data_IF_779812215793
#
_entry.id   IF_779812215793
#
_cell.length_a   1.000
_cell.length_b   1.000
_cell.length_c   1.000
_cell.angle_alpha   90.00
_cell.angle_beta   90.00
_cell.angle_gamma   90.00
#
_symmetry.space_group_name_H-M   'P 1'
#
loop_
_entity.id
_entity.type
_entity.pdbx_description
1 polymer ?
#
# COMPACT_ATOMS: atom_id res chain seq x y z
N UNK A 1 -5.66 10.39 11.76
CA UNK A 1 -6.31 10.21 10.70
C UNK A 1 -5.10 10.83 9.64
N UNK A 2 -4.79 9.92 8.43
CA UNK A 2 -4.06 10.29 7.33
C UNK A 2 -3.97 11.87 6.83
N UNK A 3 -2.99 13.00 6.36
CA UNK A 3 -3.48 14.16 5.51
C UNK A 3 -2.55 14.12 4.11
N UNK A 4 -3.02 14.32 3.20
CA UNK A 4 -2.71 14.31 1.67
C UNK A 4 -1.60 15.30 1.47
N UNK A 5 -0.65 14.18 1.15
CA UNK A 5 0.67 15.23 0.61
C UNK A 5 1.54 15.40 1.96
N UNK A 6 0.97 14.73 3.10
CA UNK A 6 1.92 15.00 4.34
C UNK A 6 2.66 13.80 4.15
N UNK A 7 3.76 14.15 5.35
CA UNK A 7 5.19 12.74 4.94
C UNK A 7 5.40 12.19 6.73
N UNK A 8 5.24 11.08 6.71
CA UNK A 8 5.07 9.90 8.05
C UNK A 8 6.22 9.13 7.71
N UNK A 9 7.34 9.11 8.69
CA UNK A 9 7.83 7.90 9.21
C UNK A 9 7.33 6.64 9.86
N UNK A 10 8.02 5.71 8.88
CA UNK A 10 6.62 5.20 7.54
C UNK A 10 7.15 3.84 9.46
N UNK A 11 7.99 3.50 10.15
CA UNK A 11 8.39 3.05 11.37
C UNK A 11 7.86 3.42 12.62
N UNK A 12 7.95 4.84 13.10
CA UNK A 12 7.71 5.49 14.28
C UNK A 12 5.66 5.98 14.31
N UNK A 13 5.65 6.34 13.25
CA UNK A 13 4.70 7.31 12.94
C UNK A 13 3.25 6.10 12.52
N UNK A 14 3.34 5.42 11.35
CA UNK A 14 2.55 4.33 11.20
C UNK A 14 2.34 3.29 11.85
N UNK A 15 3.47 2.11 11.67
CA UNK A 15 3.34 0.98 12.41
C UNK A 15 3.70 1.25 13.98
N UNK A 16 4.28 2.24 14.25
CA UNK A 16 4.38 2.33 15.97
C UNK A 16 3.25 2.45 16.36
N UNK A 17 2.00 3.48 15.66
CA UNK A 17 0.68 3.93 15.79
C UNK A 17 -0.21 2.50 15.44
N UNK A 18 -0.71 1.90 14.50
CA UNK A 18 -1.53 1.11 13.75
C UNK A 18 -0.89 -0.23 13.71
N UNK A 19 0.23 -0.76 14.42
CA UNK A 19 1.24 -1.87 14.64
C UNK A 19 0.88 -2.50 13.47
N UNK A 20 0.91 -4.22 13.15
CA UNK A 20 1.22 -4.84 12.08
C UNK A 20 2.10 -4.90 11.37
N UNK A 21 2.45 -5.63 10.35
CA UNK A 21 3.57 -5.77 9.33
C UNK A 21 4.09 -4.48 8.79
N UNK A 22 5.03 -4.58 9.58
CA UNK A 22 5.92 -3.41 8.82
C UNK A 22 6.96 -3.55 7.80
N UNK A 23 7.43 -4.26 7.23
CA UNK A 23 8.15 -4.71 5.94
C UNK A 23 7.17 -5.45 4.71
N UNK A 24 7.32 -5.08 3.50
CA UNK A 24 6.61 -5.11 2.12
C UNK A 24 5.93 -3.64 1.68
N UNK A 25 4.88 -4.00 0.52
CA UNK A 25 4.26 -3.13 -0.33
C UNK A 25 3.18 -3.24 0.26
N UNK A 26 2.62 -4.31 0.78
CA UNK A 26 0.76 -4.71 1.48
C UNK A 26 1.19 -4.46 2.93
N UNK A 27 0.23 -4.16 3.64
CA UNK A 27 0.10 -4.39 5.38
C UNK A 27 -1.23 -4.08 5.62
N UNK A 28 -1.70 -5.06 6.79
CA UNK A 28 -2.48 -4.95 7.20
C UNK A 28 -2.61 -4.71 8.78
N UNK A 29 -2.68 -2.98 8.91
CA UNK A 29 -2.36 -2.95 10.65
C UNK A 29 -3.59 -3.76 11.39
N UNK A 30 -3.26 -3.91 12.57
CA UNK A 30 -3.68 -4.49 13.42
C UNK A 30 -4.57 -3.36 14.22
N UNK A 31 -3.95 -2.12 14.29
CA UNK A 31 -5.15 -0.64 14.83
C UNK A 31 -5.59 0.01 14.18
N UNK A 32 -5.85 -0.39 12.87
CA UNK A 32 -6.65 -0.02 12.03
C UNK A 32 -7.52 -0.58 11.03
N UNK A 33 -8.93 -0.85 10.85
CA UNK A 33 -9.51 -1.72 9.61
C UNK A 33 -9.20 -1.11 8.70
N UNK A 34 -7.68 -1.27 7.88
CA UNK A 34 -7.75 -0.68 6.68
C UNK A 34 -6.19 -1.84 6.34
N UNK A 35 -6.30 -1.52 5.14
CA UNK A 35 -5.17 -1.82 3.94
C UNK A 35 -4.21 -0.71 3.77
N UNK A 36 -2.72 -0.49 4.31
CA UNK A 36 -2.22 0.12 3.57
C UNK A 36 -1.03 -0.27 2.72
N UNK A 37 -0.78 0.32 1.32
CA UNK A 37 -0.19 -0.13 0.21
C UNK A 37 0.90 1.41 0.56
N UNK A 38 2.19 0.74 -0.23
CA UNK A 38 3.51 1.47 0.16
C UNK A 38 4.63 1.10 -0.34
N UNK A 39 4.41 2.44 -1.89
CA UNK A 39 5.01 1.89 -3.06
C UNK A 39 6.48 3.13 -3.55
N UNK A 40 7.18 2.84 -4.14
CA UNK A 40 8.40 3.71 -4.76
C UNK A 40 9.61 3.52 -3.87
N UNK A 41 10.00 2.42 -3.69
CA UNK A 41 11.02 1.91 -2.96
C UNK A 41 11.38 1.14 -3.77
N UNK A 42 12.00 1.52 -4.73
CA UNK A 42 13.05 0.82 -6.16
C UNK A 42 12.24 -0.19 -6.73
N UNK A 43 11.00 -0.12 -7.07
CA UNK A 43 9.84 -1.27 -7.47
C UNK A 43 10.21 -0.88 -9.05
N UNK A 44 9.92 0.10 -9.51
CA UNK A 44 10.76 0.33 -10.57
C UNK A 44 12.40 -0.49 -11.42
N UNK A 45 12.76 0.04 -10.67
CA UNK A 45 14.47 -0.98 -10.80
C UNK A 45 14.02 -2.83 -10.64
N UNK A 46 12.97 -3.15 -10.50
CA UNK A 46 12.25 -4.78 -10.49
C UNK A 46 11.27 -4.90 -11.46
N UNK A 47 10.98 -4.06 -12.61
CA UNK A 47 9.75 -3.85 -13.30
C UNK A 47 8.40 -3.39 -13.13
N UNK A 48 8.13 -2.83 -11.50
CA UNK A 48 6.98 -2.65 -11.13
C UNK A 48 6.43 -1.20 -12.14
N UNK A 49 5.28 -1.02 -12.55
CA UNK A 49 4.76 0.02 -13.03
C UNK A 49 3.82 0.63 -11.92
N UNK A 50 3.82 0.62 -10.90
CA UNK A 50 3.30 1.22 -10.18
C UNK A 50 3.06 2.87 -10.53
N UNK A 51 1.85 3.39 -10.92
CA UNK A 51 1.40 4.29 -11.57
C UNK A 51 -0.02 5.05 -11.26
N UNK A 52 -0.05 6.40 -11.30
CA UNK A 52 -1.46 6.96 -11.42
C UNK A 52 -1.61 7.39 -12.69
N UNK A 53 -2.38 6.95 -13.27
CA UNK A 53 -2.64 6.99 -14.67
C UNK A 53 -3.34 8.55 -14.76
N UNK A 54 -3.42 9.15 -15.70
CA UNK A 54 -4.50 10.04 -16.25
C UNK A 54 -5.48 10.66 -15.69
N UNK A 55 -6.65 9.28 -15.50
CA UNK A 55 -7.97 9.06 -14.83
C UNK A 55 -8.07 9.00 -13.44
N UNK A 56 -7.01 8.96 -12.71
CA UNK A 56 -7.20 8.77 -11.79
C UNK A 56 -7.02 7.47 -10.94
N UNK A 57 -6.88 6.05 -11.88
CA UNK A 57 -6.55 4.72 -11.25
C UNK A 57 -5.11 4.88 -11.01
N UNK A 58 -5.24 4.48 -9.68
CA UNK A 58 -3.64 3.79 -9.28
C UNK A 58 -3.60 2.36 -9.95
N UNK A 59 -2.69 1.93 -10.99
CA UNK A 59 -2.22 0.49 -10.90
C UNK A 59 -1.47 0.25 -10.29
N UNK A 60 -1.77 -1.01 -9.22
CA UNK A 60 -0.89 -1.52 -8.45
C UNK A 60 -0.76 -3.02 -8.77
N UNK A 61 0.67 -3.61 -8.67
CA UNK A 61 1.51 -4.93 -8.86
C UNK A 61 1.63 -5.25 -7.57
N UNK A 62 1.13 -7.00 -7.18
CA UNK A 62 0.64 -7.74 -6.18
C UNK A 62 2.45 -8.05 -5.78
N UNK A 63 2.08 -7.81 -4.73
CA UNK A 63 3.95 -8.82 -3.46
C UNK A 63 3.80 -10.37 -4.11
N UNK A 64 5.33 -9.89 -4.15
CA UNK A 64 5.92 -11.18 -5.14
C UNK A 64 6.74 -10.87 -5.89
N UNK A 65 8.60 -11.17 -5.57
CA UNK A 65 9.81 -10.08 -6.37
C UNK A 65 9.77 -11.64 -7.20
N UNK A 66 10.16 -12.75 -6.66
CA UNK A 66 10.20 -14.18 -7.40
C UNK A 66 9.67 -14.99 -7.51
N UNK A 67 9.33 -15.24 -9.02
CA UNK A 67 8.52 -16.00 -9.36
C UNK A 67 6.94 -15.87 -9.80
N UNK A 68 6.41 -16.92 -9.59
CA UNK A 68 4.66 -16.59 -9.80
C UNK A 68 4.12 -15.92 -8.66
N UNK A 69 3.25 -15.03 -8.33
CA UNK A 69 2.58 -14.16 -7.31
C UNK A 69 1.80 -14.87 -7.00
N UNK A 70 1.66 -15.29 -5.94
CA UNK A 70 0.70 -16.58 -4.90
C UNK A 70 -0.72 -15.34 -4.32
N UNK A 71 -1.81 -15.76 -4.45
CA UNK A 71 -2.80 -15.41 -3.77
C UNK A 71 -2.92 -15.16 -1.75
N UNK A 72 -1.65 -14.99 -1.60
CA UNK A 72 -1.43 -15.58 0.09
C UNK A 72 -1.07 -14.18 0.16
N UNK A 73 -0.81 -13.81 1.85
CA UNK A 73 -1.16 -13.02 2.29
C UNK A 73 -1.50 -11.27 2.11
N UNK A 74 -0.55 -10.17 1.95
CA UNK A 74 -0.98 -9.05 1.37
C UNK A 74 -1.74 -9.70 -0.09
N UNK A 75 -1.57 -9.90 -1.08
CA UNK A 75 -2.57 -10.19 -2.34
C UNK A 75 -3.72 -10.79 -1.36
N UNK A 76 -3.78 -11.96 -1.00
CA UNK A 76 -5.36 -12.63 -0.31
C UNK A 76 -6.09 -11.37 0.70
N UNK A 77 -5.15 -10.47 1.53
CA UNK A 77 -5.95 -9.55 2.21
C UNK A 77 -6.28 -8.27 0.99
N UNK A 78 -5.90 -7.86 0.30
CA UNK A 78 -6.25 -7.33 -1.13
C UNK A 78 -7.49 -7.98 -1.52
N UNK A 79 -7.59 -8.92 -2.08
CA UNK A 79 -8.87 -10.07 -2.78
C UNK A 79 -9.76 -10.15 -1.59
N UNK A 80 -9.44 -10.56 -0.37
CA UNK A 80 -10.65 -10.57 0.69
C UNK A 80 -11.29 -9.55 1.08
N UNK A 81 -11.01 -8.59 0.96
CA UNK A 81 -11.45 -7.19 1.27
C UNK A 81 -12.12 -6.38 0.12
N UNK A 82 -11.99 -6.92 -1.15
CA UNK A 82 -12.88 -6.34 -2.11
C UNK A 82 -14.53 -6.38 -1.79
N UNK A 83 -14.54 -7.65 -1.25
CA UNK A 83 -15.77 -7.84 -0.06
C UNK A 83 -16.60 -7.05 0.51
N UNK A 84 -15.69 -6.26 1.29
CA UNK A 84 -15.99 -5.93 2.53
C UNK A 84 -15.63 -4.45 2.95
N UNK A 85 -15.18 -3.74 1.92
CA UNK A 85 -15.50 -2.13 1.24
C UNK A 85 -14.53 -1.42 2.53
N UNK A 86 -13.77 -2.47 3.25
CA UNK A 86 -12.31 -1.48 3.68
C UNK A 86 -11.28 -0.37 2.83
N UNK A 87 -11.28 0.76 3.92
CA UNK A 87 -10.44 1.81 2.78
C UNK A 87 -8.75 1.12 2.98
N UNK A 88 -8.62 1.37 1.25
CA UNK A 88 -7.12 1.65 1.05
C UNK A 88 -6.35 2.28 0.95
N UNK A 89 -5.13 2.61 2.20
CA UNK A 89 -4.29 3.75 1.82
C UNK A 89 -2.89 3.48 1.34
N UNK A 90 -2.51 4.42 0.59
CA UNK A 90 -1.50 5.00 -0.61
C UNK A 90 -0.73 5.41 0.59
N UNK A 91 0.59 5.05 -0.05
CA UNK A 91 1.64 5.67 0.89
C UNK A 91 2.76 5.39 -0.40
N UNK A 92 3.76 6.32 -0.67
CA UNK A 92 5.00 6.78 -1.48
C UNK A 92 6.23 7.03 -0.39
N UNK A 93 7.43 6.78 -0.76
CA UNK A 93 8.20 6.62 -0.59
C UNK A 93 8.98 7.81 -0.79
N UNK A 94 9.46 8.71 -0.01
CA UNK A 94 9.87 9.99 -0.80
C UNK A 94 11.32 10.28 -0.46
N UNK A 95 12.14 9.70 0.67
CA UNK A 95 12.69 8.84 1.23
C UNK A 95 13.28 8.27 1.93
N UNK A 96 14.74 7.74 2.79
CA UNK A 96 14.82 6.60 3.25
C UNK A 96 13.89 7.24 5.11
N UNK A 97 13.17 5.66 4.77
CA UNK A 97 11.97 5.90 6.06
C UNK A 97 10.88 6.49 6.22
N UNK A 98 11.06 7.75 5.30
CA UNK A 98 9.74 8.30 5.19
C UNK A 98 8.72 8.37 3.74
N UNK A 99 7.95 8.00 4.25
CA UNK A 99 6.36 7.97 3.06
C UNK A 99 5.34 8.86 2.69
N UNK A 100 5.17 9.56 1.97
CA UNK A 100 3.80 10.89 1.67
C UNK A 100 2.92 10.05 1.64
N UNK A 101 1.36 10.42 2.15
CA UNK A 101 0.37 9.78 1.85
C UNK A 101 -0.37 10.46 0.43
N UNK A 102 -0.77 10.10 -0.24
CA UNK A 102 -1.37 10.10 -1.61
C UNK A 102 -2.70 9.80 -1.28
N UNK A 103 -3.49 9.65 -0.48
CA UNK A 103 -4.57 9.00 -1.01
C UNK A 103 -5.55 7.77 -0.15
N UNK A 104 -6.66 8.05 -0.22
CA UNK A 104 -7.18 6.42 -0.31
C UNK A 104 -7.98 6.08 -1.14
N UNK A 105 -7.43 4.77 -1.81
CA UNK A 105 -7.94 3.96 -3.26
C UNK A 105 -9.12 3.54 -2.98
N UNK A 106 -10.24 3.12 -3.72
CA UNK A 106 -11.23 1.94 -3.83
C UNK A 106 -11.06 1.00 -5.10
N UNK A 107 -11.15 0.05 -4.70
CA UNK A 107 -10.84 -1.22 -5.97
C UNK A 107 -11.89 -0.63 -6.92
N UNK A 108 -11.61 -0.78 -8.01
CA UNK A 108 -12.34 -1.40 -9.17
C UNK A 108 -12.36 -2.59 -9.87
N UNK A 109 -14.06 -2.99 -9.50
CA UNK A 109 -14.26 -4.51 -9.86
C UNK A 109 -15.07 -3.84 -10.98
N UNK A 110 -14.15 -4.83 -12.37
CA UNK A 110 -14.98 -5.10 -13.48
C UNK A 110 -16.65 -5.69 -13.33
#
# INVERSE_FOLDING_TARGET
MFEIGKEYHRQSEIHGVYKGQAQGGISTPSGLDAIFIVTGDGGEKHGYADDFGDDGIFNYTGEGQEGDMEMVRGNKAILNKMKDGRTIHIFEYVRKAYVRYNGSLKILIP
#
